data_IF_249196153466
#
_entry.id   IF_249196153466
#
_cell.length_a   1.000
_cell.length_b   1.000
_cell.length_c   1.000
_cell.angle_alpha   90.00
_cell.angle_beta   90.00
_cell.angle_gamma   90.00
#
_symmetry.space_group_name_H-M   'P 1'
#
loop_
_entity.id
_entity.type
_entity.pdbx_description
1 polymer ?
#
# COMPACT_ATOMS: atom_id res chain seq x y z
N UNK A 1 29.36 8.06 11.14
CA UNK A 1 29.24 9.58 11.32
C UNK A 1 30.10 10.08 12.24
N UNK A 2 30.51 8.51 13.54
CA UNK A 2 30.66 9.04 14.81
C UNK A 2 30.06 9.80 15.52
N UNK A 3 28.79 10.02 15.68
CA UNK A 3 27.92 10.78 16.30
C UNK A 3 27.70 10.07 17.91
N UNK A 4 27.74 11.38 18.72
CA UNK A 4 27.84 10.63 20.19
C UNK A 4 26.65 11.50 20.93
N UNK A 5 26.40 10.96 22.02
CA UNK A 5 25.34 11.63 22.96
C UNK A 5 25.25 12.87 23.20
N UNK A 6 24.84 14.09 23.02
CA UNK A 6 24.93 15.62 23.35
C UNK A 6 25.28 16.26 22.46
N UNK A 7 25.86 15.67 21.10
CA UNK A 7 26.63 16.32 19.71
C UNK A 7 26.14 17.02 19.32
N UNK A 8 26.81 18.14 19.19
CA UNK A 8 26.31 19.62 18.24
C UNK A 8 26.29 19.41 17.03
N UNK A 9 25.08 19.02 15.66
CA UNK A 9 25.50 18.47 14.28
C UNK A 9 24.82 19.76 13.50
N UNK A 10 25.71 19.42 12.24
CA UNK A 10 25.27 19.88 10.98
C UNK A 10 24.21 19.05 10.45
N UNK A 11 22.98 20.34 9.84
CA UNK A 11 21.73 18.84 9.09
C UNK A 11 21.61 20.14 8.08
N UNK A 12 21.55 19.75 6.71
CA UNK A 12 20.94 20.58 5.78
C UNK A 12 20.00 19.92 5.45
N UNK A 13 19.05 20.93 3.79
CA UNK A 13 17.71 20.46 3.04
C UNK A 13 18.25 19.38 1.81
N UNK A 14 18.37 18.00 2.23
CA UNK A 14 18.22 17.12 0.85
C UNK A 14 16.74 17.15 0.26
N UNK A 15 16.96 17.58 -0.90
CA UNK A 15 16.26 17.85 -0.92
C UNK A 15 15.34 18.79 -1.48
N UNK A 16 13.65 18.40 -1.14
CA UNK A 16 12.98 19.60 -1.19
C UNK A 16 12.59 20.07 0.34
N UNK A 17 12.22 18.86 1.55
CA UNK A 17 11.08 18.62 2.59
C UNK A 17 12.23 18.51 3.48
N UNK A 18 13.14 17.33 3.38
CA UNK A 18 14.03 16.09 4.64
C UNK A 18 14.95 16.45 4.90
N UNK A 19 15.10 17.04 6.04
CA UNK A 19 16.72 17.29 6.85
C UNK A 19 17.72 16.29 6.90
N UNK A 20 18.84 16.63 6.40
CA UNK A 20 19.79 15.33 5.96
C UNK A 20 20.60 15.67 7.42
N UNK A 21 21.01 14.80 8.11
CA UNK A 21 22.62 15.33 8.68
C UNK A 21 24.06 15.09 7.79
N UNK A 22 24.66 16.12 8.12
CA UNK A 22 26.22 16.84 7.31
C UNK A 22 27.29 15.58 7.92
N UNK A 23 27.35 16.52 9.95
CA UNK A 23 28.41 16.17 10.07
C UNK A 23 28.32 16.82 11.38
N UNK A 24 28.96 16.03 12.24
CA UNK A 24 29.26 16.57 14.02
C UNK A 24 30.05 17.82 13.98
N UNK A 25 29.93 18.93 14.82
CA UNK A 25 30.79 19.74 15.23
C UNK A 25 31.50 19.51 16.36
N UNK A 26 32.71 18.64 16.40
CA UNK A 26 33.76 18.03 16.82
C UNK A 26 34.20 19.08 17.46
N UNK A 27 34.61 20.36 17.42
CA UNK A 27 35.03 21.62 18.42
C UNK A 27 33.91 22.05 19.60
N UNK A 28 32.52 21.04 19.30
CA UNK A 28 31.28 21.53 20.66
C UNK A 28 30.82 20.11 20.98
N UNK A 29 32.04 19.08 20.82
CA UNK A 29 31.45 17.58 21.61
C UNK A 29 31.37 18.18 23.24
N UNK A 30 30.78 17.85 23.68
CA UNK A 30 30.46 17.54 25.20
C UNK A 30 30.16 16.53 25.72
N UNK A 31 30.62 15.65 24.68
CA UNK A 31 30.47 13.84 25.69
C UNK A 31 31.04 13.18 24.85
N UNK A 32 31.89 12.33 25.07
CA UNK A 32 32.37 11.06 24.77
C UNK A 32 31.40 9.84 24.66
N UNK A 33 30.52 9.88 25.70
CA UNK A 33 29.25 8.43 25.41
C UNK A 33 29.02 8.31 24.14
N UNK A 34 29.25 7.05 23.59
CA UNK A 34 28.67 6.57 22.36
C UNK A 34 27.15 6.35 22.84
N UNK A 35 26.81 6.36 20.77
CA UNK A 35 25.20 6.24 21.00
C UNK A 35 24.96 4.54 21.29
N UNK A 36 24.43 4.55 22.26
CA UNK A 36 23.78 2.59 22.29
C UNK A 36 22.86 2.11 21.10
N UNK A 37 23.26 1.31 20.50
CA UNK A 37 22.52 0.69 19.23
C UNK A 37 22.23 -0.50 19.92
N UNK A 38 20.95 -0.98 19.69
CA UNK A 38 20.11 -2.04 20.14
C UNK A 38 20.37 -2.82 19.36
N UNK A 39 20.89 -3.78 20.31
CA UNK A 39 20.93 -5.43 19.50
C UNK A 39 20.05 -5.93 19.45
N UNK A 40 19.22 -6.00 20.25
CA UNK A 40 17.78 -6.90 20.93
C UNK A 40 16.53 -5.82 20.31
N UNK A 41 15.73 -6.37 19.82
CA UNK A 41 14.29 -6.27 19.60
C UNK A 41 13.92 -5.40 21.17
N UNK A 42 13.23 -4.21 21.16
CA UNK A 42 12.67 -3.71 22.46
C UNK A 42 11.00 -4.11 22.71
N UNK A 43 10.61 -4.76 21.90
CA UNK A 43 8.91 -5.40 21.94
C UNK A 43 9.49 -7.30 22.26
N UNK A 44 10.24 -7.68 21.99
CA UNK A 44 10.55 -9.24 21.69
C UNK A 44 11.63 -10.35 22.28
N UNK A 45 12.44 -9.36 22.93
CA UNK A 45 14.03 -9.23 22.96
C UNK A 45 14.72 -10.42 21.76
N UNK A 46 14.09 -10.52 20.66
CA UNK A 46 15.10 -11.28 19.56
C UNK A 46 16.02 -10.72 19.48
N UNK A 47 16.79 -11.09 18.35
CA UNK A 47 18.50 -10.54 17.91
C UNK A 47 17.95 -9.66 17.07
N UNK A 48 18.20 -8.54 16.83
CA UNK A 48 17.98 -7.35 15.63
C UNK A 48 19.43 -7.94 14.12
N UNK A 49 18.66 -7.91 13.26
CA UNK A 49 19.58 -8.64 12.14
C UNK A 49 20.09 -7.16 10.92
N UNK A 50 20.87 -7.04 10.65
CA UNK A 50 21.16 -6.30 9.24
C UNK A 50 21.01 -7.02 7.66
N UNK A 51 19.96 -6.30 6.80
CA UNK A 51 20.21 -6.98 5.69
C UNK A 51 21.65 -6.16 4.74
N UNK A 52 21.93 -7.07 4.09
CA UNK A 52 23.08 -6.21 3.03
C UNK A 52 22.66 -5.27 2.59
N UNK A 53 21.36 -5.46 2.19
CA UNK A 53 21.23 -4.38 1.24
C UNK A 53 19.97 -3.16 1.93
N UNK A 54 20.69 -3.48 3.15
CA UNK A 54 19.05 -2.06 4.34
C UNK A 54 20.23 -1.48 5.01
N UNK A 55 19.62 -0.35 5.27
CA UNK A 55 20.77 0.39 6.71
C UNK A 55 19.74 0.24 8.00
N UNK A 56 18.87 -0.33 7.85
CA UNK A 56 17.91 -0.35 9.08
C UNK A 56 18.11 -1.94 9.67
N UNK A 57 17.99 -1.89 11.23
CA UNK A 57 18.29 -2.72 11.88
C UNK A 57 16.58 -3.54 11.79
N UNK A 58 16.38 -4.84 11.98
CA UNK A 58 15.03 -5.36 11.57
C UNK A 58 15.38 -6.41 12.68
N UNK A 59 14.06 -6.63 13.72
CA UNK A 59 13.70 -7.87 13.97
C UNK A 59 12.66 -8.92 13.27
N UNK A 60 13.29 -10.58 13.35
CA UNK A 60 12.85 -11.16 11.71
C UNK A 60 11.78 -12.43 12.91
N UNK A 61 11.69 -12.11 14.42
CA UNK A 61 11.03 -13.05 14.85
C UNK A 61 9.30 -12.73 14.32
N UNK A 62 8.78 -13.57 14.13
CA UNK A 62 7.46 -13.90 13.53
C UNK A 62 6.29 -13.44 14.60
N UNK A 63 6.78 -13.85 15.65
CA UNK A 63 5.76 -13.57 16.87
C UNK A 63 6.27 -12.15 17.76
N UNK A 64 7.01 -11.18 17.13
CA UNK A 64 7.07 -9.93 17.91
C UNK A 64 5.79 -9.56 17.27
N UNK A 65 5.33 -8.87 19.08
CA UNK A 65 3.97 -8.16 19.40
C UNK A 65 4.11 -6.85 18.13
N UNK A 66 5.27 -6.50 18.41
CA UNK A 66 5.21 -4.82 17.59
C UNK A 66 4.79 -5.40 16.00
N UNK A 67 5.43 -5.78 15.50
CA UNK A 67 5.13 -6.33 14.02
C UNK A 67 4.16 -6.82 13.54
N UNK A 68 3.44 -7.71 14.70
CA UNK A 68 2.05 -8.15 14.43
C UNK A 68 1.19 -7.03 14.77
N UNK A 69 0.89 -6.41 15.22
CA UNK A 69 0.58 -5.35 15.58
C UNK A 69 0.69 -4.22 14.45
N UNK A 70 1.81 -3.59 14.13
CA UNK A 70 1.99 -3.14 12.67
C UNK A 70 1.40 -3.68 11.21
N UNK A 71 1.45 -4.79 11.64
CA UNK A 71 0.75 -5.60 10.72
C UNK A 71 -0.71 -5.78 10.14
N UNK A 72 -1.33 -5.90 11.34
CA UNK A 72 -2.70 -5.58 11.58
C UNK A 72 -3.30 -3.90 11.30
N UNK A 73 -2.53 -2.76 11.54
CA UNK A 73 -2.80 -2.04 11.38
C UNK A 73 -2.62 -1.59 9.77
N UNK A 74 -1.31 -1.94 9.23
CA UNK A 74 -1.15 -1.88 7.83
C UNK A 74 -2.26 -2.42 7.41
N UNK A 75 -2.87 -3.71 7.70
CA UNK A 75 -3.67 -4.80 6.91
C UNK A 75 -5.46 -3.50 6.68
N UNK A 76 -5.48 -3.38 8.20
CA UNK A 76 -6.51 -2.19 8.16
C UNK A 76 -6.75 -1.03 7.05
N UNK A 77 -5.44 -0.47 7.04
CA UNK A 77 -4.93 0.94 6.43
C UNK A 77 -6.10 1.05 5.07
N UNK A 78 -5.81 2.52 4.57
CA UNK A 78 -7.01 2.96 3.89
C UNK A 78 -6.25 2.16 2.01
N UNK A 79 -5.56 2.08 2.10
CA UNK A 79 -4.46 1.73 0.53
C UNK A 79 -4.68 0.49 0.64
N UNK A 80 -4.42 -0.66 1.59
CA UNK A 80 -5.18 -2.21 2.27
C UNK A 80 -6.77 -2.05 1.92
N UNK A 81 -6.83 -2.89 2.93
CA UNK A 81 -8.09 -3.42 3.13
C UNK A 81 -9.48 -2.02 3.69
N UNK A 82 -8.97 -0.85 3.95
CA UNK A 82 -9.80 0.12 4.55
C UNK A 82 -10.81 -0.25 5.20
N UNK A 83 -10.33 -0.94 6.47
CA UNK A 83 -11.15 -1.09 7.57
C UNK A 83 -11.86 0.35 8.39
N UNK A 84 -12.24 0.87 8.13
CA UNK A 84 -12.37 2.55 8.85
C UNK A 84 -12.94 2.54 10.04
N UNK A 85 -12.08 2.74 10.81
CA UNK A 85 -12.43 2.72 12.56
C UNK A 85 -11.39 1.61 13.32
N UNK A 86 -10.43 0.93 12.43
CA UNK A 86 -9.88 -0.05 12.79
C UNK A 86 -8.25 0.62 12.87
N UNK A 87 -7.94 1.86 13.35
CA UNK A 87 -6.65 2.44 13.95
C UNK A 87 -6.02 1.62 14.78
N UNK A 88 -4.60 2.31 15.09
CA UNK A 88 -3.07 1.36 15.80
C UNK A 88 -3.93 1.19 17.31
N UNK A 89 -4.59 2.60 17.85
CA UNK A 89 -5.70 2.89 19.31
C UNK A 89 -6.49 1.25 19.58
N UNK A 90 -7.51 1.29 18.31
CA UNK A 90 -8.45 -0.14 18.40
C UNK A 90 -7.67 -1.61 18.08
N UNK A 91 -6.52 -1.66 17.60
CA UNK A 91 -5.90 -2.85 17.14
C UNK A 91 -5.09 -3.21 18.51
N UNK A 92 -3.89 -2.22 19.03
CA UNK A 92 -3.82 -2.65 20.64
C UNK A 92 -4.35 -2.73 21.27
N UNK A 93 -5.83 -2.32 21.56
CA UNK A 93 -6.81 -3.07 22.57
C UNK A 93 -7.38 -4.56 22.03
N UNK A 94 -7.62 -4.56 20.95
CA UNK A 94 -7.84 -5.64 20.52
C UNK A 94 -6.96 -6.88 20.72
N UNK A 95 -5.77 -6.68 20.37
CA UNK A 95 -4.40 -7.30 20.63
C UNK A 95 -4.11 -7.60 22.26
N UNK A 96 -4.12 -6.48 22.84
CA UNK A 96 -3.92 -6.39 24.83
C UNK A 96 -4.68 -7.69 25.42
N UNK A 97 -6.39 -7.58 24.68
CA UNK A 97 -7.45 -8.32 24.66
C UNK A 97 -7.22 -9.86 24.50
N UNK A 98 -6.10 -9.97 23.67
CA UNK A 98 -5.97 -11.10 23.34
C UNK A 98 -6.96 -11.71 22.12
N UNK A 99 -8.16 -10.56 21.74
CA UNK A 99 -8.83 -11.10 20.38
C UNK A 99 -8.63 -11.79 19.23
N UNK A 100 -6.95 -10.65 18.85
CA UNK A 100 -6.67 -10.47 17.67
C UNK A 100 -5.25 -11.18 17.73
N UNK A 101 -4.50 -12.33 16.73
CA UNK A 101 -3.09 -12.77 16.70
C UNK A 101 -2.74 -12.49 15.15
N UNK A 102 -3.54 -12.45 14.11
CA UNK A 102 -3.51 -12.20 12.85
C UNK A 102 -4.25 -11.49 12.35
N UNK A 103 -4.42 -11.80 10.94
CA UNK A 103 -5.63 -10.22 10.10
C UNK A 103 -6.62 -11.16 9.97
N UNK A 104 -6.72 -12.81 9.93
CA UNK A 104 -8.12 -13.60 9.84
C UNK A 104 -9.08 -13.59 11.24
N UNK A 105 -8.37 -13.52 11.73
CA UNK A 105 -8.93 -12.80 13.11
C UNK A 105 -10.04 -11.70 13.50
N UNK A 106 -9.38 -10.81 12.40
CA UNK A 106 -10.36 -9.73 12.15
C UNK A 106 -11.73 -9.83 11.57
N UNK A 107 -12.07 -11.02 10.92
CA UNK A 107 -12.77 -11.18 10.47
C UNK A 107 -14.05 -12.18 11.30
N UNK A 108 -13.48 -12.59 12.08
CA UNK A 108 -13.86 -13.39 13.31
C UNK A 108 -14.74 -12.65 14.80
N UNK A 109 -14.16 -11.65 15.01
CA UNK A 109 -14.89 -10.54 15.75
C UNK A 109 -16.08 -10.55 15.55
N UNK A 110 -16.80 -10.51 16.61
CA UNK A 110 -17.91 -9.92 16.57
C UNK A 110 -18.37 -8.97 17.41
N UNK A 111 -19.64 -7.83 16.78
CA UNK A 111 -19.88 -6.65 17.50
C UNK A 111 -19.79 -6.61 19.52
N UNK A 112 -20.13 -7.23 19.88
CA UNK A 112 -20.07 -7.72 20.96
C UNK A 112 -18.66 -7.62 21.47
N UNK A 113 -17.79 -8.03 20.76
CA UNK A 113 -15.84 -7.75 21.12
C UNK A 113 -15.18 -6.41 21.14
N UNK A 114 -16.40 -6.11 20.70
CA UNK A 114 -15.81 -4.28 20.85
C UNK A 114 -16.28 -3.44 22.07
N UNK A 115 -17.08 -4.40 22.72
CA UNK A 115 -18.24 -3.55 23.70
C UNK A 115 -17.04 -4.32 24.73
N UNK A 116 -16.18 -4.90 24.72
CA UNK A 116 -15.40 -5.25 26.32
C UNK A 116 -14.01 -4.14 26.02
N UNK A 117 -13.95 -3.55 25.03
CA UNK A 117 -13.01 -2.58 24.82
C UNK A 117 -13.39 -1.15 25.59
N UNK A 118 -12.28 -0.81 26.25
CA UNK A 118 -12.80 0.72 26.86
C UNK A 118 -12.43 1.81 25.82
N UNK A 119 -13.97 2.54 26.93
CA UNK A 119 -14.25 3.69 25.10
C UNK A 119 -14.73 3.90 24.11
N UNK A 120 -15.02 1.98 23.92
CA UNK A 120 -16.17 1.85 23.02
C UNK A 120 -17.45 1.65 23.18
N UNK A 121 -18.35 2.45 22.57
CA UNK A 121 -19.69 2.03 22.68
C UNK A 121 -20.57 1.39 21.57
N UNK A 122 -21.82 1.03 21.77
CA UNK A 122 -22.67 0.05 20.72
C UNK A 122 -22.52 0.61 19.39
N UNK A 123 -22.70 2.18 19.43
CA UNK A 123 -22.46 2.79 17.83
C UNK A 123 -21.02 2.58 17.10
N UNK A 124 -20.12 2.61 17.71
CA UNK A 124 -18.70 2.86 17.58
C UNK A 124 -18.35 0.93 17.22
N UNK A 125 -18.77 -0.25 18.50
CA UNK A 125 -18.86 -1.27 17.58
C UNK A 125 -19.45 -1.52 16.66
N UNK A 126 -20.69 -1.45 16.16
CA UNK A 126 -21.74 -1.75 15.11
C UNK A 126 -20.72 -0.88 13.96
N UNK A 127 -20.13 0.52 13.70
CA UNK A 127 -19.72 1.08 12.81
C UNK A 127 -18.03 -0.11 12.26
N UNK A 128 -17.63 -0.73 13.57
CA UNK A 128 -16.54 -1.03 13.54
C UNK A 128 -16.78 -2.63 12.62
N UNK A 129 -17.44 -3.05 13.50
CA UNK A 129 -18.06 -4.16 12.16
C UNK A 129 -18.68 -4.36 11.57
N UNK A 130 -19.41 -3.28 11.05
CA UNK A 130 -19.93 -2.78 9.38
C UNK A 130 -18.81 -2.57 8.45
N UNK A 131 -17.71 -2.23 8.52
CA UNK A 131 -16.67 -1.83 8.25
C UNK A 131 -15.58 -3.13 7.97
N UNK A 132 -15.25 -3.97 8.80
CA UNK A 132 -14.98 -5.18 8.86
C UNK A 132 -15.84 -6.04 7.69
N UNK A 133 -17.13 -6.29 8.22
CA UNK A 133 -18.21 -6.88 7.20
C UNK A 133 -18.26 -6.60 5.30
N UNK A 134 -17.82 -5.07 5.75
CA UNK A 134 -17.97 -4.56 4.01
C UNK A 134 -16.03 -4.53 3.49
N UNK A 135 -15.49 -4.45 4.04
CA UNK A 135 -14.21 -4.68 3.98
C UNK A 135 -13.60 -6.04 2.77
N UNK A 136 -14.41 -7.02 3.36
CA UNK A 136 -14.41 -8.80 2.52
C UNK A 136 -14.88 -8.45 1.22
N UNK A 137 -15.43 -7.33 0.84
CA UNK A 137 -16.01 -7.13 -0.55
C UNK A 137 -14.88 -6.89 -1.56
N UNK A 138 -13.61 -6.07 -0.82
CA UNK A 138 -12.90 -5.11 -1.67
C UNK A 138 -12.11 -6.62 -2.48
N UNK A 139 -11.90 -6.05 -3.58
CA UNK A 139 -11.05 -6.15 -5.06
C UNK A 139 -9.43 -6.84 -3.79
N UNK A 140 -8.94 -8.22 -4.36
CA UNK A 140 -7.74 -8.96 -4.29
C UNK A 140 -6.55 -8.34 -3.96
N UNK A 141 -5.91 -7.03 -5.17
CA UNK A 141 -5.15 -6.55 -4.90
C UNK A 141 -4.89 -5.56 -3.68
N UNK A 142 -5.61 -5.29 -3.31
CA UNK A 142 -6.00 -4.49 -1.74
C UNK A 142 -5.42 -5.81 -0.59
N UNK A 143 -6.18 -6.84 -0.43
CA UNK A 143 -6.27 -7.49 0.28
C UNK A 143 -4.57 -8.17 -0.18
N UNK A 144 -4.02 -8.33 -1.16
CA UNK A 144 -2.58 -8.75 -1.46
C UNK A 144 -1.51 -7.61 -0.94
N UNK A 145 -1.62 -6.18 -1.12
CA UNK A 145 -1.00 -5.20 -0.57
C UNK A 145 -1.03 -5.34 1.04
N UNK A 146 -2.50 -5.57 1.36
CA UNK A 146 -2.65 -5.55 3.04
C UNK A 146 -1.98 -6.59 3.30
N UNK A 147 -1.76 -7.99 3.05
CA UNK A 147 -0.94 -9.22 3.51
C UNK A 147 0.64 -8.45 3.71
N UNK A 148 1.30 -7.53 3.34
CA UNK A 148 2.25 -6.50 3.81
C UNK A 148 3.61 -7.69 3.30
N UNK A 149 3.19 -8.56 1.97
CA UNK A 149 4.64 -8.77 1.46
C UNK A 149 5.55 -7.81 1.31
N UNK A 150 6.88 -8.37 1.60
CA UNK A 150 8.57 -7.68 1.19
C UNK A 150 8.39 -7.43 -0.12
N UNK A 151 8.34 -5.93 -0.62
CA UNK A 151 8.78 -5.60 -2.07
C UNK A 151 7.02 -5.33 -2.63
N UNK A 152 6.12 -6.21 -2.04
CA UNK A 152 4.82 -6.42 -2.80
C UNK A 152 4.11 -5.00 -2.18
N UNK A 153 4.42 -3.76 -2.98
CA UNK A 153 3.97 -2.68 -2.54
C UNK A 153 2.33 -2.63 -3.42
N UNK A 154 1.76 -1.32 -3.29
CA UNK A 154 0.07 -1.45 -3.77
C UNK A 154 0.03 -1.16 -5.31
N UNK A 155 1.24 -0.94 -5.92
CA UNK A 155 0.74 -0.42 -7.73
C UNK A 155 1.51 -2.17 -8.24
N UNK A 156 2.27 -3.01 -7.44
CA UNK A 156 2.79 -4.17 -7.66
C UNK A 156 1.73 -5.48 -7.56
N UNK A 157 0.92 -5.05 -6.48
CA UNK A 157 -0.35 -5.93 -6.08
C UNK A 157 -1.19 -5.67 -7.04
N UNK A 158 -1.66 -4.70 -7.59
CA UNK A 158 -2.63 -4.10 -8.68
C UNK A 158 -1.73 -5.10 -9.78
N UNK A 159 -0.98 -4.99 -10.63
CA UNK A 159 -0.56 -5.43 -11.60
C UNK A 159 -0.53 -6.54 -11.47
N UNK A 160 -0.12 -7.74 -10.71
CA UNK A 160 0.02 -9.20 -10.15
C UNK A 160 -1.29 -9.79 -9.85
N UNK A 161 -2.40 -8.81 -9.53
CA UNK A 161 -3.75 -9.44 -9.69
C UNK A 161 -4.50 -9.14 -10.99
N UNK A 162 -4.03 -8.18 -11.87
CA UNK A 162 -4.20 -7.83 -13.24
C UNK A 162 -4.33 -8.94 -14.34
N UNK A 163 -2.90 -9.52 -13.59
CA UNK A 163 -2.65 -10.65 -15.00
C UNK A 163 -2.86 -11.48 -14.31
N UNK A 164 -3.21 -12.20 -12.76
CA UNK A 164 -3.07 -13.93 -12.23
C UNK A 164 -4.58 -13.74 -11.93
N UNK A 165 -5.53 -12.56 -12.02
CA UNK A 165 -7.25 -12.47 -11.60
C UNK A 165 -7.82 -13.35 -9.97
N UNK A 166 -6.41 -13.80 -9.23
CA UNK A 166 -6.93 -14.07 -8.10
C UNK A 166 -5.48 -14.45 -7.50
N UNK A 167 -5.48 -14.31 -6.20
CA UNK A 167 -4.93 -14.85 -4.92
C UNK A 167 -3.91 -16.07 -5.21
N UNK A 168 -5.26 -16.84 -5.34
CA UNK A 168 -5.20 -18.63 -5.42
C UNK A 168 -4.12 -18.88 -6.54
N UNK A 169 -4.76 -18.51 -7.85
CA UNK A 169 -3.38 -18.05 -9.17
C UNK A 169 -2.53 -17.94 -8.73
N UNK A 170 -1.88 -16.51 -8.56
CA UNK A 170 -0.81 -15.65 -8.37
C UNK A 170 -0.01 -16.65 -7.20
N UNK A 171 -1.03 -17.53 -6.29
CA UNK A 171 0.08 -18.58 -5.41
C UNK A 171 0.66 -19.24 -5.77
N UNK A 172 0.38 -20.23 -7.15
CA UNK A 172 0.50 -21.13 -7.43
C UNK A 172 1.39 -20.39 -9.22
N UNK A 173 1.71 -19.10 -9.00
CA UNK A 173 2.67 -19.21 -10.64
C UNK A 173 3.94 -18.97 -10.64
N UNK A 174 4.60 -19.41 -11.97
CA UNK A 174 5.72 -19.54 -12.15
C UNK A 174 6.64 -17.81 -11.40
N UNK A 175 7.64 -18.09 -10.95
CA UNK A 175 8.50 -17.31 -10.42
C UNK A 175 8.79 -16.11 -11.35
N UNK A 176 9.25 -16.95 -12.62
CA UNK A 176 9.94 -16.46 -14.23
C UNK A 176 8.34 -15.85 -14.64
N UNK A 177 7.30 -15.94 -14.78
CA UNK A 177 6.30 -15.61 -14.97
C UNK A 177 5.81 -13.98 -14.48
N UNK A 178 5.82 -14.18 -13.35
CA UNK A 178 6.22 -12.90 -12.08
C UNK A 178 6.95 -12.03 -12.76
N UNK A 179 8.26 -12.46 -12.99
CA UNK A 179 9.25 -11.47 -13.14
C UNK A 179 9.50 -11.02 -14.69
N UNK A 180 8.34 -11.70 -15.75
CA UNK A 180 8.10 -11.09 -17.05
C UNK A 180 7.39 -9.94 -17.01
N UNK A 181 6.32 -10.06 -16.01
CA UNK A 181 5.55 -8.25 -15.71
C UNK A 181 6.38 -7.49 -16.14
N UNK A 182 5.30 -6.65 -16.75
CA UNK A 182 6.10 -5.19 -17.06
C UNK A 182 6.83 -4.14 -15.30
N UNK A 183 7.83 -3.96 -14.83
CA UNK A 183 7.82 -2.98 -13.81
C UNK A 183 7.86 -3.71 -12.48
N UNK A 184 7.75 -5.39 -12.62
CA UNK A 184 7.66 -6.27 -11.77
C UNK A 184 9.28 -7.13 -11.94
N UNK A 185 10.08 -7.47 -11.10
CA UNK A 185 11.39 -8.47 -11.24
C UNK A 185 11.12 -9.45 -9.96
N UNK A 186 12.30 -10.26 -10.47
CA UNK A 186 13.12 -11.13 -9.81
C UNK A 186 12.65 -11.45 -8.26
N UNK A 187 13.41 -10.14 -7.69
CA UNK A 187 13.30 -9.62 -6.03
C UNK A 187 11.49 -9.91 -5.68
N UNK A 188 10.59 -9.32 -6.19
CA UNK A 188 9.38 -9.40 -6.10
C UNK A 188 8.68 -10.67 -6.40
N UNK A 189 9.11 -11.70 -7.26
CA UNK A 189 9.05 -12.80 -7.76
C UNK A 189 9.33 -13.81 -6.57
N UNK A 190 10.40 -13.62 -6.14
CA UNK A 190 11.55 -14.46 -4.81
C UNK A 190 10.53 -14.45 -3.27
N UNK A 191 10.03 -12.81 -3.74
CA UNK A 191 9.50 -12.25 -2.17
C UNK A 191 7.55 -13.26 -2.13
N UNK A 192 7.13 -13.16 -3.05
CA UNK A 192 5.72 -13.67 -3.17
C UNK A 192 5.86 -15.37 -3.36
N UNK A 193 7.25 -15.96 -3.84
CA UNK A 193 7.53 -17.61 -3.54
C UNK A 193 7.34 -17.59 -2.32
N UNK A 194 8.61 -16.89 -1.37
CA UNK A 194 8.89 -17.41 -0.13
C UNK A 194 7.62 -17.20 0.86
N UNK A 195 6.76 -16.24 0.75
CA UNK A 195 5.62 -16.07 1.47
C UNK A 195 4.59 -17.29 1.09
N UNK A 196 3.99 -17.57 -0.45
CA UNK A 196 3.21 -18.74 -0.30
C UNK A 196 3.70 -19.93 -0.12
N UNK A 197 5.19 -20.20 -0.24
CA UNK A 197 5.47 -21.71 0.15
C UNK A 197 5.39 -21.81 1.61
N UNK A 198 5.32 -20.92 2.70
CA UNK A 198 5.05 -21.39 3.88
C UNK A 198 3.43 -21.91 3.83
N UNK A 199 3.73 -23.09 4.89
CA UNK A 199 2.69 -23.00 5.53
C UNK A 199 1.82 -22.18 6.19
N UNK A 200 1.95 -21.27 6.86
CA UNK A 200 1.30 -20.38 8.01
C UNK A 200 0.26 -19.63 6.71
N UNK A 201 1.22 -19.25 5.39
CA UNK A 201 0.50 -18.26 4.36
C UNK A 201 -0.88 -19.02 3.90
N UNK A 202 -0.66 -20.29 3.56
CA UNK A 202 -1.41 -21.06 3.45
C UNK A 202 -3.01 -21.79 4.17
N UNK A 203 -2.47 -21.26 5.32
CA UNK A 203 -3.54 -21.77 6.52
C UNK A 203 -4.27 -20.11 6.62
N UNK A 204 -3.67 -19.64 6.20
CA UNK A 204 -4.37 -18.23 6.70
C UNK A 204 -5.36 -17.49 5.42
N UNK A 205 -4.70 -18.00 4.09
CA UNK A 205 -5.41 -17.91 2.93
C UNK A 205 -6.35 -18.67 2.98
N UNK A 206 -6.58 -19.59 3.62
CA UNK A 206 -7.70 -20.45 3.61
C UNK A 206 -8.79 -19.90 4.67
N UNK A 207 -8.42 -19.69 5.96
CA UNK A 207 -9.16 -18.45 7.22
C UNK A 207 -10.15 -17.46 6.52
N UNK A 208 -9.02 -17.03 5.66
CA UNK A 208 -9.89 -15.66 4.71
C UNK A 208 -10.72 -16.34 4.40
N UNK A 209 -10.40 -17.00 3.25
CA UNK A 209 -11.54 -17.88 2.26
C UNK A 209 -13.10 -18.29 3.29
N UNK A 210 -12.72 -18.67 3.85
CA UNK A 210 -13.43 -19.44 5.34
C UNK A 210 -14.37 -18.32 5.78
N UNK A 211 -14.00 -17.18 5.99
CA UNK A 211 -14.25 -16.08 6.27
C UNK A 211 -15.30 -15.34 5.64
N UNK A 212 -15.38 -15.72 3.86
CA UNK A 212 -15.63 -15.07 3.15
C UNK A 212 -15.25 -13.65 2.95
N UNK A 213 -13.65 -13.21 2.94
CA UNK A 213 -13.16 -12.70 2.33
C UNK A 213 -13.07 -12.83 0.54
N UNK A 214 -13.19 -11.73 0.06
CA UNK A 214 -12.89 -11.85 -1.85
C UNK A 214 -11.49 -12.14 -1.82
N UNK A 215 -11.19 -12.95 -2.52
CA UNK A 215 -9.64 -13.40 -2.99
C UNK A 215 -9.64 -13.41 -4.62
N UNK A 216 -10.71 -12.30 -5.53
CA UNK A 216 -10.44 -12.48 -7.00
C UNK A 216 -10.63 -11.32 -6.74
N UNK A 217 -9.88 -10.71 -8.29
CA UNK A 217 -9.66 -9.08 -8.67
C UNK A 217 -11.05 -8.39 -9.31
N UNK A 218 -11.61 -7.95 -8.46
CA UNK A 218 -12.65 -6.88 -9.40
C UNK A 218 -12.40 -5.64 -9.83
N UNK A 219 -10.93 -5.33 -9.68
CA UNK A 219 -10.88 -4.52 -10.47
C UNK A 219 -10.91 -4.71 -12.79
N UNK A 220 -11.47 -3.56 -13.37
CA UNK A 220 -11.03 -3.81 -14.46
C UNK A 220 -9.73 -4.61 -14.86
N UNK A 221 -10.26 -5.62 -15.59
CA UNK A 221 -9.10 -6.41 -16.58
C UNK A 221 -8.88 -5.57 -17.95
N UNK A 222 -7.64 -4.91 -18.16
CA UNK A 222 -7.18 -4.03 -19.13
C UNK A 222 -7.58 -5.25 -20.59
N UNK A 223 -8.77 -5.52 -21.07
CA UNK A 223 -8.68 -5.73 -22.65
C UNK A 223 -7.51 -5.58 -23.26
N UNK A 224 -6.94 -6.59 -23.90
CA UNK A 224 -5.71 -6.52 -25.26
C UNK A 224 -5.93 -5.25 -25.87
N UNK A 225 -7.83 -5.19 -26.40
CA UNK A 225 -8.21 -4.62 -27.23
C UNK A 225 -8.97 -3.52 -27.01
N UNK A 226 -8.24 -2.53 -26.03
CA UNK A 226 -9.32 -1.85 -25.00
C UNK A 226 -8.96 -0.34 -26.29
N UNK A 227 -9.77 0.97 -26.65
CA UNK A 227 -10.17 1.96 -27.24
C UNK A 227 -8.88 2.94 -26.95
N UNK A 228 -8.11 3.00 -26.02
CA UNK A 228 -7.22 3.56 -25.54
C UNK A 228 -5.99 2.84 -25.08
N UNK A 229 -5.71 1.62 -25.51
CA UNK A 229 -4.51 0.59 -25.40
C UNK A 229 -2.81 1.93 -25.55
N UNK A 230 -2.26 1.33 -24.79
CA UNK A 230 -1.06 2.34 -24.86
C UNK A 230 -1.18 3.83 -25.27
N UNK A 231 -2.26 4.17 -25.11
CA UNK A 231 -2.35 6.09 -24.97
C UNK A 231 -1.69 6.92 -23.26
N UNK A 232 -0.66 7.43 -23.47
CA UNK A 232 -0.66 7.87 -22.04
C UNK A 232 -1.88 9.44 -22.12
N UNK A 233 -2.76 9.90 -21.32
CA UNK A 233 -3.79 10.44 -21.33
C UNK A 233 -3.24 11.53 -19.75
N UNK A 234 -3.99 12.35 -19.84
CA UNK A 234 -3.78 13.63 -19.00
C UNK A 234 -5.27 13.71 -18.48
N UNK A 235 -5.87 14.25 -16.97
CA UNK A 235 -6.70 14.82 -16.50
C UNK A 235 -6.74 16.11 -16.48
N UNK A 236 -7.46 17.12 -16.72
CA UNK A 236 -7.21 18.70 -16.34
C UNK A 236 -8.54 18.97 -16.18
N UNK A 237 -8.44 20.28 -15.27
CA UNK A 237 -9.87 21.16 -14.96
C UNK A 237 -10.81 20.31 -13.54
N UNK A 238 -11.58 20.69 -13.72
CA UNK A 238 -12.74 20.38 -12.97
C UNK A 238 -14.30 19.54 -13.85
N UNK A 239 -14.34 18.11 -13.45
CA UNK A 239 -14.94 18.02 -14.33
C UNK A 239 -16.22 17.74 -12.97
N UNK A 240 -17.58 17.79 -13.84
CA UNK A 240 -19.15 18.26 -13.17
C UNK A 240 -19.81 16.78 -13.05
N UNK A 241 -19.79 16.26 -13.69
CA UNK A 241 -19.99 14.40 -13.61
C UNK A 241 -19.40 13.50 -13.05
N UNK A 242 -18.47 13.35 -13.18
CA UNK A 242 -17.39 12.02 -12.84
C UNK A 242 -16.29 12.69 -11.73
N UNK A 243 -15.94 12.05 -10.55
CA UNK A 243 -15.26 12.79 -9.74
C UNK A 243 -13.85 12.15 -10.85
N UNK A 244 -12.54 12.78 -10.14
CA UNK A 244 -11.26 12.61 -11.33
C UNK A 244 -11.25 10.90 -10.72
N UNK A 245 -11.62 10.69 -9.62
CA UNK A 245 -10.96 9.25 -9.45
C UNK A 245 -11.58 8.04 -10.29
N UNK A 246 -12.81 7.98 -10.76
CA UNK A 246 -13.94 7.49 -11.51
C UNK A 246 -13.60 7.63 -12.97
N UNK A 247 -13.23 9.30 -13.16
CA UNK A 247 -12.25 9.02 -14.58
C UNK A 247 -11.52 8.73 -15.12
N UNK A 248 -10.29 8.96 -14.00
CA UNK A 248 -9.21 8.07 -14.01
C UNK A 248 -9.22 6.57 -14.31
N UNK A 249 -9.96 6.10 -13.53
CA UNK A 249 -10.52 4.25 -13.72
C UNK A 249 -11.34 3.84 -15.17
N UNK A 250 -11.71 4.77 -15.12
CA UNK A 250 -12.47 4.26 -16.61
C UNK A 250 -11.39 4.59 -18.05
N UNK A 251 -10.52 5.59 -17.80
CA UNK A 251 -9.65 5.68 -18.68
C UNK A 251 -8.36 4.84 -18.37
N UNK A 252 -8.11 4.32 -17.40
CA UNK A 252 -7.11 2.98 -17.38
C UNK A 252 -7.63 1.72 -17.67
N UNK A 253 -9.12 1.64 -17.60
CA UNK A 253 -9.85 0.36 -17.59
C UNK A 253 -10.09 0.05 -19.39
N UNK A 254 -9.82 1.37 -20.11
CA UNK A 254 -9.98 1.17 -21.02
C UNK A 254 -7.99 0.87 -21.91
N UNK A 255 -7.31 0.81 -21.31
CA UNK A 255 -6.41 0.63 -21.26
C UNK A 255 -5.45 1.77 -21.55
N UNK A 256 -6.00 2.99 -21.19
CA UNK A 256 -4.59 4.30 -21.23
C UNK A 256 -4.03 4.40 -19.87
N UNK A 257 -2.79 5.03 -19.99
CA UNK A 257 -1.75 4.96 -18.97
C UNK A 257 -1.75 6.80 -18.77
N UNK A 258 -2.98 6.71 -17.13
CA UNK A 258 -3.20 8.31 -16.67
C UNK A 258 -1.76 8.46 -15.79
N UNK A 259 -1.66 10.21 -16.09
CA UNK A 259 -0.42 10.62 -15.93
C UNK A 259 -1.20 12.19 -14.99
N UNK A 260 0.16 12.55 -14.03
CA UNK A 260 -0.93 13.86 -13.46
C UNK A 260 -0.01 15.03 -14.60
N UNK A 261 1.23 14.78 -15.16
CA UNK A 261 1.60 15.98 -15.87
C UNK A 261 1.95 15.90 -17.65
N UNK A 262 1.82 17.13 -18.05
CA UNK A 262 1.65 16.69 -19.70
C UNK A 262 2.78 17.17 -20.10
N UNK A 263 2.62 16.39 -21.29
CA UNK A 263 5.06 16.04 -21.76
C UNK A 263 4.57 15.37 -22.95
N UNK A 264 5.71 15.64 -23.61
CA UNK A 264 5.92 14.99 -25.52
C UNK A 264 5.43 13.92 -25.18
N UNK A 265 5.30 13.02 -24.32
CA UNK A 265 5.10 11.63 -24.42
C UNK A 265 3.39 11.20 -23.93
N UNK A 266 2.60 12.37 -24.29
CA UNK A 266 1.21 12.19 -23.70
C UNK A 266 0.39 12.67 -25.07
N UNK A 267 -0.38 11.53 -24.86
CA UNK A 267 -1.16 11.68 -26.63
C UNK A 267 -2.66 12.26 -26.62
N UNK A 268 -3.30 12.52 -25.35
CA UNK A 268 -4.57 12.70 -24.90
C UNK A 268 -4.55 13.57 -23.80
N UNK A 269 -5.19 14.67 -23.91
CA UNK A 269 -5.85 15.44 -22.87
C UNK A 269 -7.60 15.85 -22.63
N UNK A 270 -7.92 14.91 -21.31
CA UNK A 270 -8.96 15.39 -21.10
C UNK A 270 -9.48 16.51 -20.34
N UNK A 271 -9.73 17.20 -20.75
CA UNK A 271 -10.08 18.43 -19.88
C UNK A 271 -11.43 18.86 -19.51
N UNK A 272 -11.87 19.27 -18.37
CA UNK A 272 -12.90 19.94 -17.42
C UNK A 272 -13.40 20.86 -17.83
N UNK A 273 -14.41 21.81 -16.86
CA UNK A 273 -13.74 23.41 -16.19
C UNK A 273 -12.74 23.86 -16.04
N UNK A 274 -12.41 24.68 -16.29
CA UNK A 274 -11.24 25.54 -15.63
C UNK A 274 -10.08 25.27 -15.56
N UNK A 275 -9.90 24.54 -16.97
CA UNK A 275 -8.95 23.55 -17.45
C UNK A 275 -7.42 24.60 -17.74
N UNK A 276 -6.43 24.95 -16.66
CA UNK A 276 -5.44 25.87 -16.42
C UNK A 276 -4.54 25.71 -17.27
N UNK A 277 -3.14 25.54 -17.18
CA UNK A 277 -1.60 25.83 -17.66
C UNK A 277 -1.48 24.32 -18.49
N UNK A 278 -2.02 23.23 -17.89
CA UNK A 278 -2.09 21.91 -18.73
C UNK A 278 -2.66 21.80 -19.56
N UNK A 279 -3.78 22.51 -19.84
CA UNK A 279 -4.64 22.50 -21.07
C UNK A 279 -3.75 23.36 -22.48
N UNK A 280 -2.66 24.52 -22.01
CA UNK A 280 -2.29 25.92 -22.78
C UNK A 280 -1.28 24.87 -22.67
N UNK A 281 -0.66 24.22 -21.98
CA UNK A 281 0.55 23.02 -22.35
C UNK A 281 0.68 22.32 -23.44
N UNK A 282 -0.91 21.31 -23.57
CA UNK A 282 -1.43 20.36 -24.40
C UNK A 282 -1.62 21.69 -25.53
N UNK A 283 -2.39 22.46 -25.88
CA UNK A 283 -2.18 22.98 -26.95
C UNK A 283 -1.27 23.95 -27.55
N UNK A 284 -0.10 24.12 -27.29
CA UNK A 284 1.35 24.21 -27.67
C UNK A 284 2.01 22.94 -27.92
N UNK A 285 2.27 21.68 -27.52
CA UNK A 285 2.25 20.67 -28.09
C UNK A 285 1.92 19.86 -29.22
N UNK A 286 0.59 20.75 -29.41
CA UNK A 286 -0.24 19.82 -30.58
C UNK A 286 -0.69 18.70 -29.91
N UNK A 287 -1.18 18.50 -28.76
CA UNK A 287 -1.99 16.99 -28.35
C UNK A 287 -3.24 17.63 -28.48
N UNK A 288 -3.53 16.38 -29.13
CA UNK A 288 -5.12 16.10 -28.76
C UNK A 288 -5.72 16.06 -27.47
N UNK A 289 -7.11 17.31 -27.44
CA UNK A 289 -7.67 17.22 -26.51
C UNK A 289 -9.47 16.94 -26.34
N UNK A 290 -10.13 16.25 -25.48
CA UNK A 290 -11.31 15.90 -25.46
C UNK A 290 -11.95 16.33 -24.24
N UNK A 291 -13.17 16.79 -24.27
CA UNK A 291 -14.15 17.01 -23.34
C UNK A 291 -14.46 15.85 -22.37
N UNK A 292 -15.40 15.88 -21.19
CA UNK A 292 -15.53 14.88 -20.22
C UNK A 292 -16.69 14.71 -20.94
N UNK A 293 -17.75 14.98 -21.76
CA UNK A 293 -18.70 14.28 -22.76
C UNK A 293 -18.01 13.25 -23.50
N UNK A 294 -17.26 13.72 -24.33
CA UNK A 294 -16.32 12.46 -24.82
C UNK A 294 -15.98 11.21 -23.97
N UNK A 295 -15.36 11.51 -22.63
CA UNK A 295 -14.87 10.34 -21.90
C UNK A 295 -16.16 9.29 -21.50
N UNK A 296 -17.27 10.01 -21.04
CA UNK A 296 -18.67 9.37 -21.20
C UNK A 296 -18.88 8.84 -21.86
N UNK A 297 -19.03 8.81 -22.85
CA UNK A 297 -19.30 7.88 -24.14
C UNK A 297 -18.51 7.03 -24.40
N UNK A 298 -17.34 6.57 -23.96
CA UNK A 298 -16.83 5.33 -24.39
C UNK A 298 -17.19 4.60 -23.09
#
# INVERSE_FOLDING_TARGET
KDIRKDDTVIVYKAGDIIPAFLRVVESKRVSEEKLDIPTNCPSCDSQLLHFEDEVALRCINPRCPAQIMEGLIHFASRDAMNITGLGPSIVEKLFAANLVKDVADIYRLKENDFLLLEGVKEKSASKLYQAIQASKENSAEKLLFGLGIRHVGSKASQLLLQHFHSIENLAQADPEEVASIESLGSVIAQSLQTYFATEGSKILLDELKEAGVNLDYKGQTVVADAALSGLTVVLTGKLERLTRSEAKNKLESLGAKVTGSVSKKTNLVVAGADAGSKLQKAQELGIEVRDEAWLESL
#
